data_IF_230212779346
#
_entry.id   IF_230212779346
#
_cell.length_a   1.000
_cell.length_b   1.000
_cell.length_c   1.000
_cell.angle_alpha   90.00
_cell.angle_beta   90.00
_cell.angle_gamma   90.00
#
_symmetry.space_group_name_H-M   'P 1'
#
loop_
_entity.id
_entity.type
_entity.pdbx_description
1 polymer ?
#
# COMPACT_ATOMS: atom_id res chain seq x y z
N UNK A 1 -10.52 26.81 -30.80
CA UNK A 1 -9.18 27.37 -29.26
C UNK A 1 -9.57 28.39 -29.10
N UNK A 2 -9.82 29.28 -28.34
CA UNK A 2 -10.18 30.26 -27.49
C UNK A 2 -8.93 30.67 -26.85
N UNK A 3 -8.85 32.01 -27.17
CA UNK A 3 -7.79 32.98 -26.07
C UNK A 3 -8.32 33.18 -25.04
N UNK A 4 -7.98 33.35 -23.83
CA UNK A 4 -8.60 34.05 -22.34
C UNK A 4 -8.22 35.57 -22.58
N UNK A 5 -7.22 36.18 -23.54
CA UNK A 5 -7.19 37.10 -23.35
C UNK A 5 -8.24 38.34 -24.44
N UNK A 6 -8.91 37.51 -24.72
CA UNK A 6 -9.93 38.28 -25.72
C UNK A 6 -11.52 38.23 -24.61
N UNK A 7 -10.83 38.13 -23.50
CA UNK A 7 -12.28 38.27 -22.42
C UNK A 7 -12.33 38.52 -20.99
N UNK A 8 -12.92 39.65 -20.48
CA UNK A 8 -13.03 40.34 -19.67
C UNK A 8 -12.56 39.98 -18.46
N UNK A 9 -13.08 38.46 -18.27
CA UNK A 9 -12.62 37.54 -17.11
C UNK A 9 -12.40 36.04 -17.56
N UNK A 10 -11.63 35.75 -16.88
CA UNK A 10 -11.17 34.15 -17.03
C UNK A 10 -12.78 32.96 -17.03
N UNK A 11 -14.13 33.57 -16.60
CA UNK A 11 -15.00 32.95 -16.56
C UNK A 11 -15.75 32.72 -17.81
N UNK A 12 -15.74 33.91 -18.38
CA UNK A 12 -16.32 34.32 -19.73
C UNK A 12 -15.63 33.28 -20.55
N UNK A 13 -14.25 33.39 -20.99
CA UNK A 13 -13.61 32.58 -21.57
C UNK A 13 -13.97 30.76 -21.43
N UNK A 14 -14.22 30.50 -20.12
CA UNK A 14 -14.40 29.20 -19.61
C UNK A 14 -15.78 29.02 -20.25
N UNK A 15 -17.13 29.63 -20.17
CA UNK A 15 -18.31 29.79 -20.87
C UNK A 15 -18.02 29.66 -21.99
N UNK A 16 -17.53 30.55 -22.77
CA UNK A 16 -17.61 30.48 -24.31
C UNK A 16 -16.43 29.26 -25.08
N UNK A 17 -16.07 28.43 -24.41
CA UNK A 17 -15.46 27.66 -24.85
C UNK A 17 -16.30 26.25 -24.82
N UNK A 18 -16.55 25.80 -26.06
CA UNK A 18 -17.71 24.70 -26.59
C UNK A 18 -17.21 23.37 -26.15
N UNK A 19 -17.71 22.42 -26.00
CA UNK A 19 -17.76 20.97 -25.21
C UNK A 19 -16.43 20.50 -26.09
N UNK A 20 -15.77 19.62 -26.22
CA UNK A 20 -14.85 19.38 -26.69
C UNK A 20 -13.70 20.27 -27.38
N UNK A 21 -14.14 21.55 -26.70
CA UNK A 21 -12.68 22.51 -26.96
C UNK A 21 -12.08 22.79 -26.19
N UNK A 22 -10.84 23.57 -26.98
CA UNK A 22 -9.59 24.08 -26.00
C UNK A 22 -9.57 25.50 -25.91
N UNK A 23 -9.67 26.00 -24.71
CA UNK A 23 -9.38 27.21 -23.90
C UNK A 23 -7.47 27.29 -23.95
N UNK A 24 -6.99 28.54 -24.36
CA UNK A 24 -5.46 28.66 -24.16
C UNK A 24 -5.70 29.77 -23.40
N UNK A 25 -4.52 29.35 -22.43
CA UNK A 25 -4.30 30.95 -21.45
C UNK A 25 -3.15 31.64 -21.71
N UNK A 26 -2.83 32.42 -22.14
CA UNK A 26 -1.29 32.86 -22.32
C UNK A 26 -1.13 33.42 -21.10
N UNK A 27 0.15 33.98 -21.39
CA UNK A 27 1.21 33.68 -19.72
C UNK A 27 0.38 35.54 -19.41
N UNK A 28 0.18 35.24 -18.05
CA UNK A 28 -0.37 36.47 -17.80
C UNK A 28 -1.02 35.79 -16.29
N UNK A 29 -1.71 37.37 -15.15
CA UNK A 29 -2.17 37.21 -14.00
C UNK A 29 -3.45 37.24 -14.15
N UNK A 30 -4.53 36.05 -14.13
CA UNK A 30 -6.05 36.05 -14.12
C UNK A 30 -6.31 36.48 -12.90
N UNK A 31 -6.52 37.61 -12.29
CA UNK A 31 -6.91 37.44 -10.60
C UNK A 31 -8.83 36.95 -10.79
N UNK A 32 -8.86 36.20 -9.37
CA UNK A 32 -10.08 35.51 -8.88
C UNK A 32 -10.67 36.17 -7.58
N UNK A 33 -11.14 36.84 -7.30
CA UNK A 33 -12.15 37.15 -5.99
C UNK A 33 -13.49 37.03 -5.90
N UNK A 34 -13.79 36.72 -4.83
CA UNK A 34 -15.59 36.82 -4.00
C UNK A 34 -15.55 35.68 -3.11
N UNK A 35 -17.08 35.54 -2.97
CA UNK A 35 -17.60 34.35 -2.40
C UNK A 35 -18.98 33.34 -2.96
N UNK A 36 -18.71 32.23 -2.30
CA UNK A 36 -19.65 31.77 -2.55
C UNK A 36 -19.03 29.79 -1.98
N UNK A 37 -19.98 28.71 -3.41
CA UNK A 37 -19.51 27.50 -3.24
C UNK A 37 -18.25 27.64 -4.51
N UNK A 38 -18.18 28.22 -5.44
CA UNK A 38 -16.93 28.47 -5.99
C UNK A 38 -16.55 29.44 -6.96
N UNK A 39 -15.08 30.17 -7.00
CA UNK A 39 -14.93 31.04 -7.74
C UNK A 39 -14.93 30.90 -9.44
N UNK A 40 -14.24 30.20 -9.73
CA UNK A 40 -14.72 29.49 -11.24
C UNK A 40 -15.17 28.02 -11.48
N UNK A 41 -16.33 28.14 -12.33
CA UNK A 41 -17.16 26.80 -12.71
C UNK A 41 -16.82 26.19 -14.09
N UNK A 42 -16.44 24.89 -14.05
CA UNK A 42 -16.17 24.06 -15.01
C UNK A 42 -17.47 22.89 -15.36
N UNK A 43 -18.21 23.01 -16.41
CA UNK A 43 -19.59 22.15 -16.70
C UNK A 43 -19.74 21.25 -17.13
N UNK A 44 -18.52 21.33 -18.57
CA UNK A 44 -18.57 20.35 -19.54
C UNK A 44 -16.49 20.11 -19.77
N UNK A 45 -16.80 18.26 -20.85
CA UNK A 45 -15.72 18.58 -21.15
C UNK A 45 -15.06 19.92 -22.18
N UNK A 46 -13.76 20.11 -21.35
CA UNK A 46 -13.21 20.76 -22.30
C UNK A 46 -11.58 21.10 -21.60
N UNK A 47 -10.78 21.49 -22.74
CA UNK A 47 -9.13 21.78 -22.19
C UNK A 47 -9.06 22.97 -22.36
N UNK A 48 -8.19 23.24 -20.90
CA UNK A 48 -7.88 24.53 -20.10
C UNK A 48 -5.93 24.43 -20.49
N UNK A 49 -5.82 25.05 -21.52
CA UNK A 49 -3.80 24.90 -21.54
C UNK A 49 -3.29 26.35 -21.08
N UNK A 50 -2.60 26.46 -20.39
CA UNK A 50 -1.50 27.77 -20.03
C UNK A 50 -0.30 27.28 -21.02
N UNK A 51 0.47 28.53 -20.65
CA UNK A 51 1.77 28.84 -21.20
C UNK A 51 3.11 28.53 -20.16
N UNK A 52 2.51 27.38 -19.47
CA UNK A 52 3.51 27.19 -17.88
C UNK A 52 2.89 27.37 -17.03
N UNK A 53 3.92 28.09 -15.76
CA UNK A 53 3.92 28.54 -14.43
C UNK A 53 3.68 30.05 -14.78
N UNK A 54 3.68 31.05 -16.02
CA UNK A 54 3.45 32.10 -16.41
C UNK A 54 2.29 32.35 -16.50
N UNK A 55 1.24 31.30 -16.53
CA UNK A 55 0.32 31.65 -16.71
C UNK A 55 -1.00 31.22 -15.04
N UNK A 56 -1.01 32.29 -14.51
CA UNK A 56 -1.38 32.34 -13.39
C UNK A 56 -2.40 32.81 -12.85
N UNK A 57 -4.21 32.10 -12.22
CA UNK A 57 -4.98 32.00 -11.75
C UNK A 57 -4.70 32.47 -10.14
N UNK A 58 -4.53 33.90 -9.60
CA UNK A 58 -4.41 34.19 -8.74
C UNK A 58 -5.54 34.89 -7.67
N UNK A 59 -5.48 34.34 -6.72
CA UNK A 59 -6.75 33.96 -5.75
C UNK A 59 -6.87 35.22 -4.60
N UNK A 60 -7.73 36.19 -4.56
CA UNK A 60 -7.59 37.24 -3.23
C UNK A 60 -7.36 36.27 -2.21
N UNK A 61 -6.75 37.40 -1.53
CA UNK A 61 -6.56 37.06 -0.24
C UNK A 61 -7.92 36.81 0.92
N UNK A 62 -9.00 37.86 0.18
CA UNK A 62 -10.31 37.57 1.67
C UNK A 62 -11.25 36.49 0.90
N UNK A 63 -10.82 35.61 -0.18
CA UNK A 63 -11.64 34.51 -0.20
C UNK A 63 -11.57 33.55 1.24
N UNK A 64 -13.03 33.26 1.07
CA UNK A 64 -13.21 32.74 2.70
C UNK A 64 -12.63 31.21 2.23
N UNK A 65 -12.45 30.40 3.38
CA UNK A 65 -12.02 28.88 3.24
C UNK A 65 -13.11 27.67 2.87
N UNK A 66 -14.12 28.26 2.55
CA UNK A 66 -15.43 27.06 2.22
C UNK A 66 -15.50 27.80 0.76
N UNK A 67 -14.89 28.04 0.14
CA UNK A 67 -14.76 28.33 -1.16
C UNK A 67 -14.31 27.79 -2.31
N UNK A 68 -14.68 27.18 -3.34
CA UNK A 68 -13.33 26.94 -4.13
C UNK A 68 -12.71 28.02 -5.15
N UNK A 69 -11.54 27.19 -5.64
CA UNK A 69 -10.97 28.52 -7.02
C UNK A 69 -12.12 27.16 -7.78
N UNK A 70 -11.53 26.90 -8.28
CA UNK A 70 -12.15 26.11 -9.49
C UNK A 70 -12.87 24.55 -9.01
N UNK A 71 -14.36 24.74 -9.09
CA UNK A 71 -15.19 23.66 -9.09
C UNK A 71 -15.47 23.04 -10.45
N UNK A 72 -15.17 21.87 -10.40
CA UNK A 72 -15.64 20.84 -12.12
C UNK A 72 -17.00 20.08 -11.61
N UNK A 73 -17.70 20.65 -12.16
CA UNK A 73 -19.33 20.02 -11.46
C UNK A 73 -20.33 20.47 -12.99
N UNK A 74 -21.21 19.83 -12.53
CA UNK A 74 -22.65 19.37 -14.04
C UNK A 74 -23.67 18.81 -13.05
N UNK A 75 -24.65 19.75 -13.26
CA UNK A 75 -26.08 19.00 -12.62
C UNK A 75 -26.56 18.44 -13.91
N UNK A 76 -26.33 18.27 -15.05
CA UNK A 76 -27.35 17.89 -16.40
C UNK A 76 -26.80 17.11 -17.04
N UNK A 77 -25.67 16.98 -17.31
CA UNK A 77 -24.18 15.90 -17.98
C UNK A 77 -23.12 15.46 -17.14
N UNK A 78 -22.69 14.12 -17.52
CA UNK A 78 -21.48 13.54 -17.38
C UNK A 78 -20.62 14.62 -17.84
N UNK A 79 -19.50 14.50 -17.27
CA UNK A 79 -18.56 15.98 -17.74
C UNK A 79 -17.05 14.48 -18.53
N UNK A 80 -17.02 14.44 -19.70
CA UNK A 80 -15.77 13.58 -20.08
C UNK A 80 -14.85 14.37 -20.69
N UNK A 81 -13.31 13.72 -20.81
CA UNK A 81 -12.62 14.64 -21.78
C UNK A 81 -11.96 16.50 -20.88
N UNK A 82 -12.07 16.37 -20.11
CA UNK A 82 -11.67 17.63 -19.07
C UNK A 82 -10.14 17.33 -19.01
N UNK A 83 -9.39 18.49 -19.68
CA UNK A 83 -8.44 17.83 -19.63
C UNK A 83 -7.65 19.94 -19.03
N UNK A 84 -6.66 19.67 -17.51
CA UNK A 84 -6.07 20.85 -17.30
C UNK A 84 -4.98 20.74 -17.44
N UNK A 85 -4.30 22.09 -17.96
CA UNK A 85 -2.70 21.90 -17.87
C UNK A 85 -1.64 22.84 -18.00
N UNK A 86 -0.43 23.16 -17.17
CA UNK A 86 0.39 24.12 -17.84
C UNK A 86 0.07 25.65 -17.14
N UNK A 87 -0.29 25.65 -15.77
CA UNK A 87 -0.70 26.74 -15.82
C UNK A 87 -0.63 26.95 -14.18
N UNK A 88 -0.62 27.77 -13.28
CA UNK A 88 -0.67 27.89 -11.83
C UNK A 88 -1.82 28.41 -11.34
N UNK A 89 -2.40 28.12 -9.99
CA UNK A 89 -2.97 28.51 -9.24
C UNK A 89 -2.41 28.88 -7.65
N UNK A 90 -2.53 30.16 -7.44
CA UNK A 90 -1.66 30.88 -6.31
C UNK A 90 -2.26 31.45 -5.63
N UNK A 91 -2.68 31.93 -3.93
CA UNK A 91 -3.07 32.73 -2.94
C UNK A 91 -1.88 34.08 -3.61
N UNK A 92 -3.20 35.04 -3.60
CA UNK A 92 -2.20 36.30 -3.22
C UNK A 92 -1.27 36.46 -1.99
N UNK A 93 -1.73 36.01 -0.94
CA UNK A 93 -1.12 36.13 0.35
C UNK A 93 -1.84 35.02 1.26
N UNK A 94 -1.76 34.65 2.13
CA UNK A 94 -2.70 33.66 3.37
C UNK A 94 -2.84 32.39 2.43
N UNK A 95 -4.09 31.91 3.41
CA UNK A 95 -4.20 30.67 2.45
C UNK A 95 -5.92 30.69 2.78
N UNK A 96 -6.35 31.44 1.59
CA UNK A 96 -7.65 31.69 1.42
C UNK A 96 -8.39 30.32 0.78
N UNK A 97 -9.77 30.32 0.32
CA UNK A 97 -9.68 29.47 -0.05
C UNK A 97 -10.09 28.09 0.40
N UNK A 98 -10.56 26.78 -0.26
CA UNK A 98 -10.66 25.50 0.41
C UNK A 98 -10.00 24.79 -0.32
N UNK A 99 -10.32 24.71 -1.72
CA UNK A 99 -9.43 23.42 -2.55
C UNK A 99 -9.19 24.83 -3.78
N UNK A 100 -7.87 24.62 -4.40
CA UNK A 100 -7.02 25.00 -5.67
C UNK A 100 -8.00 24.12 -6.95
N UNK A 101 -8.48 23.40 -6.89
CA UNK A 101 -9.34 22.19 -7.57
C UNK A 101 -9.83 21.52 -7.24
N UNK A 102 -11.26 22.22 -7.10
CA UNK A 102 -11.96 20.57 -6.41
C UNK A 102 -13.64 19.54 -7.94
N UNK A 103 -12.64 18.66 -8.29
CA UNK A 103 -13.75 17.54 -8.93
C UNK A 103 -14.87 17.33 -7.61
N UNK A 104 -16.23 17.91 -8.18
CA UNK A 104 -17.30 17.68 -7.76
C UNK A 104 -18.12 16.51 -8.20
N UNK A 105 -18.36 15.26 -8.24
CA UNK A 105 -19.27 14.42 -8.50
C UNK A 105 -20.02 14.40 -7.10
N UNK A 106 -20.05 15.04 -6.30
CA UNK A 106 -21.18 14.42 -5.22
C UNK A 106 -22.27 14.84 -5.29
N UNK A 107 -22.10 16.71 -5.72
CA UNK A 107 -23.66 17.43 -5.91
C UNK A 107 -24.21 17.14 -7.18
N UNK A 108 -22.88 17.17 -8.18
CA UNK A 108 -23.32 16.15 -9.84
C UNK A 108 -23.98 15.31 -9.80
N UNK A 109 -24.96 14.94 -10.08
CA UNK A 109 -25.06 13.34 -10.20
C UNK A 109 -24.77 12.72 -11.20
N UNK A 110 -23.58 13.36 -12.04
CA UNK A 110 -23.27 12.84 -13.06
C UNK A 110 -21.76 13.18 -12.90
N UNK A 111 -20.89 11.66 -13.70
CA UNK A 111 -19.50 11.36 -13.20
C UNK A 111 -19.07 12.29 -14.03
N UNK A 112 -17.53 12.53 -13.56
CA UNK A 112 -16.25 12.84 -14.09
C UNK A 112 -15.65 11.99 -14.66
N UNK A 113 -15.13 11.80 -16.43
CA UNK A 113 -14.92 11.11 -16.45
C UNK A 113 -13.42 11.34 -17.76
N UNK A 114 -12.94 10.03 -17.79
CA UNK A 114 -11.54 10.45 -18.65
C UNK A 114 -10.93 11.11 -19.07
N UNK A 115 -10.35 12.29 -17.59
CA UNK A 115 -9.86 13.03 -17.68
C UNK A 115 -8.23 13.54 -17.00
N UNK A 116 -7.74 14.47 -17.23
CA UNK A 116 -6.22 14.94 -16.44
C UNK A 116 -5.99 16.81 -16.39
N UNK A 117 -5.51 16.49 -14.94
CA UNK A 117 -4.97 17.41 -14.43
C UNK A 117 -3.22 17.02 -14.87
N UNK A 118 -2.45 18.02 -15.76
CA UNK A 118 -0.89 17.85 -15.84
C UNK A 118 -0.29 19.02 -15.69
N UNK A 119 0.76 18.83 -14.94
CA UNK A 119 2.03 19.93 -15.01
C UNK A 119 1.10 21.10 -14.48
N UNK A 120 0.18 21.49 -13.91
CA UNK A 120 -0.14 22.36 -12.78
C UNK A 120 0.57 22.70 -11.45
N UNK A 121 0.35 23.37 -10.92
CA UNK A 121 1.07 24.16 -9.67
C UNK A 121 0.01 24.36 -8.95
N UNK A 122 -0.38 24.42 -7.96
CA UNK A 122 -1.21 24.83 -7.07
C UNK A 122 -0.51 24.98 -5.64
N UNK A 123 -0.86 26.31 -5.05
CA UNK A 123 -0.08 27.25 -3.81
C UNK A 123 -0.57 26.83 -2.73
N UNK A 124 -0.97 27.12 -1.83
CA UNK A 124 -1.34 26.75 -0.28
C UNK A 124 -2.50 27.54 -0.12
N UNK A 125 -3.79 26.42 -0.14
CA UNK A 125 -5.00 26.87 0.19
C UNK A 125 -5.61 26.51 1.66
N UNK A 126 -6.57 25.46 1.57
CA UNK A 126 -6.53 24.86 3.00
C UNK A 126 -5.69 23.51 2.71
N UNK A 127 -6.32 22.57 3.24
CA UNK A 127 -5.46 21.34 3.41
C UNK A 127 -5.17 20.30 2.73
N UNK A 128 -5.98 20.39 1.55
CA UNK A 128 -5.70 19.44 0.02
C UNK A 128 -5.47 21.11 -0.63
N UNK A 129 -4.78 20.63 -1.72
CA UNK A 129 -4.25 21.18 -3.30
C UNK A 129 -5.62 21.14 -3.89
N UNK A 130 -5.91 19.67 -3.93
CA UNK A 130 -6.99 19.28 -5.28
C UNK A 130 -7.65 18.22 -4.08
N UNK A 131 -9.07 18.31 -4.49
CA UNK A 131 -10.35 17.40 -3.98
C UNK A 131 -11.14 16.48 -4.93
N UNK A 132 -11.40 15.54 -4.94
CA UNK A 132 -12.46 14.69 -5.99
C UNK A 132 -13.28 14.69 -4.90
N UNK A 133 -14.52 14.97 -5.14
CA UNK A 133 -15.32 14.34 -4.11
C UNK A 133 -16.71 13.57 -4.79
N UNK A 134 -16.90 12.51 -5.03
CA UNK A 134 -17.93 11.70 -5.32
C UNK A 134 -19.22 11.42 -4.58
N UNK A 135 -20.34 10.48 -5.29
CA UNK A 135 -21.50 10.93 -5.09
C UNK A 135 -21.82 9.75 -3.23
N UNK A 136 -23.07 9.86 -2.91
CA UNK A 136 -23.08 9.15 -1.78
C UNK A 136 -23.78 7.81 -2.15
N UNK A 137 -23.55 6.65 -1.84
CA UNK A 137 -23.67 4.75 -2.23
C UNK A 137 -25.39 5.13 -1.97
N UNK A 138 -26.63 4.54 -2.78
CA UNK A 138 -25.68 3.29 -3.88
C UNK A 138 -25.47 4.26 -5.38
N UNK A 139 -25.25 5.34 -5.13
CA UNK A 139 -24.57 5.71 -7.43
C UNK A 139 -23.00 5.74 -6.97
N UNK A 140 -22.47 4.93 -8.03
CA UNK A 140 -21.17 4.99 -8.32
C UNK A 140 -20.26 5.95 -8.86
N UNK A 141 -21.03 6.42 -9.98
CA UNK A 141 -20.42 7.29 -11.14
C UNK A 141 -20.03 8.54 -10.49
N UNK A 142 -18.78 8.25 -9.91
CA UNK A 142 -18.33 9.58 -9.38
C UNK A 142 -16.80 9.86 -10.51
N UNK A 143 -15.87 10.41 -9.87
CA UNK A 143 -14.63 10.50 -10.78
C UNK A 143 -13.89 8.91 -10.94
N UNK A 144 -13.57 8.68 -12.25
CA UNK A 144 -13.19 7.78 -12.45
C UNK A 144 -12.22 7.61 -14.07
N UNK A 145 -11.20 6.83 -14.16
CA UNK A 145 -10.51 6.85 -15.44
C UNK A 145 -9.83 8.54 -15.41
N UNK A 146 -9.25 8.74 -14.58
CA UNK A 146 -8.49 9.83 -14.08
C UNK A 146 -7.22 10.54 -13.56
N UNK A 147 -6.78 10.89 -14.51
CA UNK A 147 -5.06 11.05 -13.94
C UNK A 147 -4.57 12.64 -13.54
N UNK A 148 -3.80 12.32 -12.45
CA UNK A 148 -2.81 13.49 -11.83
C UNK A 148 -1.52 13.68 -11.72
N UNK A 149 -0.96 14.29 -13.26
CA UNK A 149 0.39 13.92 -13.65
C UNK A 149 1.08 15.26 -13.39
N UNK A 150 2.44 15.19 -13.57
CA UNK A 150 3.54 15.90 -12.92
C UNK A 150 3.37 17.33 -12.37
N UNK A 151 2.91 17.37 -11.50
CA UNK A 151 1.88 18.64 -10.40
C UNK A 151 2.95 18.71 -9.21
N UNK A 152 2.96 19.84 -9.05
CA UNK A 152 3.35 20.28 -8.13
C UNK A 152 2.26 21.28 -6.69
N UNK A 153 2.25 20.39 -6.05
CA UNK A 153 0.88 20.54 -5.14
C UNK A 153 1.06 21.32 -4.03
N UNK A 154 1.33 22.38 -3.27
CA UNK A 154 1.06 22.66 -1.82
C UNK A 154 0.09 22.20 -1.30
N UNK A 155 0.08 21.05 -0.32
CA UNK A 155 -0.95 20.79 0.26
C UNK A 155 -1.13 19.22 0.09
N UNK A 156 -2.32 18.92 0.35
CA UNK A 156 -2.52 17.21 0.41
C UNK A 156 -3.47 17.02 -1.27
N UNK A 157 -3.97 15.78 -1.13
CA UNK A 157 -5.05 15.23 -1.78
C UNK A 157 -5.93 14.69 -1.21
N UNK A 158 -7.27 15.12 -1.35
CA UNK A 158 -8.29 14.33 -1.36
C UNK A 158 -9.40 13.26 -1.75
N UNK A 159 -9.08 12.05 -1.57
CA UNK A 159 -10.25 11.43 -2.53
C UNK A 159 -11.08 11.15 -1.83
N UNK A 160 -12.06 11.61 -1.72
CA UNK A 160 -13.54 11.45 -1.17
C UNK A 160 -15.03 10.91 -1.64
N UNK A 161 -14.98 9.38 -1.56
CA UNK A 161 -15.86 8.57 -2.54
C UNK A 161 -15.47 8.88 -4.04
N UNK A 162 -14.34 8.82 -4.33
CA UNK A 162 -13.68 8.82 -5.71
C UNK A 162 -14.03 7.40 -6.34
N UNK A 163 -14.29 7.41 -7.99
CA UNK A 163 -14.77 6.03 -8.57
C UNK A 163 -13.07 5.12 -8.50
N UNK A 164 -13.28 4.71 -9.78
CA UNK A 164 -12.11 3.74 -10.70
C UNK A 164 -11.13 4.09 -11.41
N UNK A 165 -9.69 3.52 -11.49
CA UNK A 165 -8.70 3.57 -12.44
C UNK A 165 -8.01 5.30 -12.35
N UNK A 166 -8.06 5.37 -11.29
CA UNK A 166 -7.33 6.63 -10.76
C UNK A 166 -5.77 6.59 -10.74
N UNK A 167 -4.81 7.28 -11.68
CA UNK A 167 -3.73 7.42 -11.90
C UNK A 167 -3.04 8.57 -11.21
N UNK A 168 -2.11 8.57 -10.06
CA UNK A 168 -1.55 10.14 -9.85
C UNK A 168 0.02 9.63 -9.52
N UNK A 169 0.64 10.26 -10.72
CA UNK A 169 2.00 10.20 -10.92
C UNK A 169 3.02 11.06 -11.11
N UNK A 170 3.97 10.82 -10.86
CA UNK A 170 5.12 11.58 -11.04
C UNK A 170 4.64 13.40 -10.12
N UNK A 171 4.33 13.58 -9.53
CA UNK A 171 3.81 14.82 -8.64
C UNK A 171 4.51 14.69 -7.00
N UNK A 172 4.85 16.28 -7.33
CA UNK A 172 5.14 16.74 -5.63
C UNK A 172 4.34 17.40 -4.60
N UNK A 173 3.77 16.86 -3.64
CA UNK A 173 3.51 17.13 -2.68
C UNK A 173 3.79 17.34 -1.40
N UNK A 174 3.49 18.91 -0.64
CA UNK A 174 3.63 19.66 -0.12
C UNK A 174 3.64 20.26 0.82
N UNK A 175 3.85 20.56 2.29
CA UNK A 175 3.43 21.46 3.10
C UNK A 175 2.32 21.17 4.13
N UNK A 176 0.74 21.53 4.25
CA UNK A 176 -0.24 21.07 5.60
C UNK A 176 -0.74 19.72 4.41
N UNK A 177 -1.56 19.39 4.93
CA UNK A 177 -2.80 18.18 4.58
C UNK A 177 -2.10 16.34 4.33
N UNK A 178 -2.73 16.16 3.81
CA UNK A 178 -2.52 14.64 3.64
C UNK A 178 -2.65 13.86 2.19
N UNK A 179 -2.50 12.82 1.79
CA UNK A 179 -2.86 11.95 0.94
C UNK A 179 -4.47 11.53 1.76
N UNK A 180 -5.50 11.59 1.43
CA UNK A 180 -6.83 10.45 1.59
C UNK A 180 -7.12 10.05 0.25
N UNK A 181 -7.40 8.80 0.65
CA UNK A 181 -7.90 7.92 -0.36
C UNK A 181 -8.83 7.20 0.12
N UNK A 182 -10.19 7.54 -0.41
CA UNK A 182 -11.47 6.21 0.30
C UNK A 182 -12.04 6.48 -1.18
N UNK A 183 -12.19 4.95 -1.68
CA UNK A 183 -12.71 5.44 -2.91
C UNK A 183 -14.30 4.82 -2.68
N UNK A 184 -15.03 4.84 -3.13
CA UNK A 184 -16.66 4.54 -3.37
C UNK A 184 -17.24 3.01 -2.99
N UNK A 185 -17.60 2.40 -2.57
CA UNK A 185 -18.27 1.11 -2.32
C UNK A 185 -19.22 1.16 -1.34
N UNK A 186 -19.98 -0.27 -1.40
CA UNK A 186 -21.16 -0.94 -0.76
C UNK A 186 -20.98 -2.22 -0.48
N UNK A 187 -20.76 -2.87 0.63
CA UNK A 187 -20.00 -4.71 0.49
C UNK A 187 -19.05 -4.57 0.47
N UNK A 188 -19.10 -5.66 -0.71
CA UNK A 188 -17.76 -6.33 -0.90
C UNK A 188 -17.40 -5.45 -1.83
N UNK A 189 -18.23 -4.67 -2.78
CA UNK A 189 -18.36 -4.16 -4.39
C UNK A 189 -17.69 -2.58 -4.14
N UNK A 190 -16.42 -2.48 -4.23
CA UNK A 190 -15.80 -1.37 -4.19
C UNK A 190 -14.89 -0.70 -5.71
N UNK A 191 -14.10 0.97 -5.69
CA UNK A 191 -14.07 1.03 -6.65
C UNK A 191 -12.58 0.54 -6.56
N UNK A 192 -11.88 -0.17 -8.05
CA UNK A 192 -10.69 -0.62 -8.10
C UNK A 192 -9.35 0.15 -8.85
N UNK A 193 -8.81 -0.07 -8.71
CA UNK A 193 -7.55 0.30 -10.16
C UNK A 193 -7.16 1.61 -9.34
N UNK A 194 -6.28 2.24 -7.76
CA UNK A 194 -5.81 3.21 -7.28
C UNK A 194 -4.51 2.96 -8.02
N UNK A 195 -3.58 3.88 -8.28
CA UNK A 195 -2.37 3.67 -8.37
C UNK A 195 -1.82 5.37 -8.10
N UNK A 196 -1.02 4.79 -7.17
CA UNK A 196 0.10 6.05 -6.97
C UNK A 196 1.28 6.06 -6.66
N UNK A 197 1.79 6.39 -7.86
CA UNK A 197 3.39 6.18 -8.40
C UNK A 197 4.90 7.17 -8.39
N UNK A 198 5.93 6.90 -8.58
CA UNK A 198 6.60 7.88 -8.92
C UNK A 198 6.41 9.54 -8.11
N UNK A 199 5.58 9.68 -7.07
CA UNK A 199 5.12 11.01 -6.13
C UNK A 199 6.48 11.26 -5.18
N UNK A 200 6.55 12.09 -5.32
CA UNK A 200 7.37 13.38 -3.87
C UNK A 200 6.24 13.84 -2.81
N UNK A 201 6.34 13.15 -2.02
CA UNK A 201 5.17 13.47 -0.29
C UNK A 201 5.83 14.11 0.44
N UNK A 202 5.90 15.24 1.25
CA UNK A 202 6.66 15.71 2.19
C UNK A 202 5.45 16.50 3.12
N UNK A 203 3.75 16.34 2.80
CA UNK A 203 3.04 16.93 3.47
C UNK A 203 2.86 16.04 4.91
N UNK A 204 2.57 17.33 5.76
CA UNK A 204 2.15 16.68 7.18
C UNK A 204 1.85 15.41 7.21
N UNK A 205 0.92 15.36 7.26
CA UNK A 205 -0.19 13.61 7.42
C UNK A 205 0.04 12.33 6.58
N UNK A 206 0.93 12.58 6.03
CA UNK A 206 1.48 11.42 5.12
C UNK A 206 -0.12 10.62 4.63
N UNK A 207 0.11 9.36 3.80
CA UNK A 207 -0.93 8.91 3.42
C UNK A 207 -1.69 8.12 4.34
N UNK A 208 -3.14 8.68 3.90
CA UNK A 208 -4.01 7.68 4.62
C UNK A 208 -5.43 6.71 3.36
N UNK A 209 -5.16 5.35 3.33
CA UNK A 209 -6.18 4.70 2.55
C UNK A 209 -7.18 4.25 3.66
N UNK A 210 -8.13 4.94 3.08
CA UNK A 210 -9.50 4.39 4.25
C UNK A 210 -10.65 3.01 3.21
N UNK A 211 -10.66 3.36 1.69
CA UNK A 211 -11.19 2.08 1.08
C UNK A 211 -10.29 2.09 -0.07
N UNK A 212 -9.99 0.80 -0.60
CA UNK A 212 -9.74 0.84 -1.95
C UNK A 212 -9.36 -0.81 -2.62
N UNK A 213 -9.89 -1.61 -3.66
CA UNK A 213 -9.63 -2.30 -4.28
C UNK A 213 -8.59 -2.67 -5.12
N UNK A 214 -7.47 -3.63 -4.94
CA UNK A 214 -6.20 -3.71 -6.12
C UNK A 214 -5.93 -2.19 -6.01
N UNK A 215 -5.55 -1.76 -5.20
CA UNK A 215 -4.55 -0.24 -4.93
C UNK A 215 -3.43 -0.33 -5.17
N UNK A 216 -2.58 0.53 -5.35
CA UNK A 216 -0.89 0.08 -5.36
C UNK A 216 0.00 2.06 -4.86
N UNK A 217 0.59 1.72 -3.66
CA UNK A 217 1.32 2.89 -3.31
C UNK A 217 2.89 2.67 -3.86
N UNK A 218 3.37 2.91 -5.24
CA UNK A 218 4.60 2.19 -5.65
C UNK A 218 5.65 3.32 -5.81
N UNK A 219 6.93 3.07 -5.49
CA UNK A 219 7.88 3.63 -6.41
C UNK A 219 7.90 5.35 -5.60
N UNK A 220 7.72 6.08 -5.08
CA UNK A 220 7.14 6.87 -4.06
C UNK A 220 8.47 7.08 -3.19
N UNK A 221 8.55 8.75 -3.01
CA UNK A 221 9.61 9.24 -1.71
C UNK A 221 8.52 9.51 -1.03
N UNK A 222 8.74 9.09 0.10
CA UNK A 222 7.45 9.83 1.36
C UNK A 222 8.58 10.22 2.57
N UNK A 223 8.83 11.15 2.65
CA UNK A 223 9.43 11.99 3.94
C UNK A 223 8.43 12.78 4.78
N UNK A 224 8.28 12.39 5.96
CA UNK A 224 7.92 13.35 6.90
C UNK A 224 8.69 14.22 7.62
N UNK A 225 9.13 15.38 7.54
CA UNK A 225 9.37 16.38 8.66
C UNK A 225 9.44 16.31 10.05
N UNK A 226 9.96 17.20 10.71
CA UNK A 226 9.90 17.15 12.26
C UNK A 226 8.45 17.82 12.73
N UNK A 227 7.72 17.22 13.82
CA UNK A 227 6.72 17.82 13.84
C UNK A 227 5.33 17.31 12.80
N UNK A 228 5.86 16.77 11.54
CA UNK A 228 4.61 16.14 11.36
C UNK A 228 4.22 15.28 12.19
N UNK A 229 2.94 15.02 11.90
CA UNK A 229 1.65 14.10 12.92
C UNK A 229 1.46 12.42 12.37
N UNK A 230 1.91 12.27 10.51
CA UNK A 230 1.21 11.47 10.00
C UNK A 230 0.05 11.18 10.11
N UNK A 231 -0.78 9.94 9.81
CA UNK A 231 -2.01 9.47 9.83
C UNK A 231 -1.98 8.20 10.69
N UNK A 232 -2.57 8.47 11.92
CA UNK A 232 -2.35 8.01 13.42
C UNK A 232 -1.50 7.30 13.58
N UNK A 233 -0.28 8.26 13.99
CA UNK A 233 1.34 8.09 14.30
C UNK A 233 2.16 7.60 12.78
N UNK A 234 1.49 6.86 11.86
CA UNK A 234 2.15 6.61 10.80
C UNK A 234 2.44 7.25 9.12
N UNK A 235 3.19 7.34 8.62
CA UNK A 235 3.79 7.57 7.58
C UNK A 235 2.39 7.39 6.59
N UNK A 236 2.50 6.06 6.24
CA UNK A 236 1.34 5.15 5.63
C UNK A 236 0.69 4.76 6.39
N UNK A 237 -1.11 4.72 6.57
CA UNK A 237 -1.66 4.13 7.35
C UNK A 237 -3.09 3.71 6.10
N UNK A 238 -3.04 2.21 5.74
CA UNK A 238 -4.40 1.75 5.37
C UNK A 238 -5.06 1.48 6.82
N UNK A 239 -6.20 2.06 6.90
CA UNK A 239 -7.38 1.78 7.79
C UNK A 239 -8.60 1.78 7.40
N UNK A 240 -8.89 0.82 6.91
CA UNK A 240 -10.86 0.73 6.66
C UNK A 240 -12.11 0.30 7.61
N UNK A 241 -12.74 0.47 7.24
CA UNK A 241 -13.61 -0.09 7.77
C UNK A 241 -13.85 -1.12 7.63
N UNK A 242 -14.71 -2.32 8.71
CA UNK A 242 -14.85 -3.60 8.94
C UNK A 242 -15.89 -3.83 8.10
N UNK A 243 -16.32 -3.16 7.16
CA UNK A 243 -17.54 -3.16 5.85
C UNK A 243 -17.08 -3.46 4.75
N UNK A 244 -16.25 -2.58 4.42
CA UNK A 244 -15.60 -2.00 3.31
C UNK A 244 -13.97 -1.77 3.30
N UNK A 245 -13.19 -2.85 3.73
CA UNK A 245 -11.83 -2.45 4.16
C UNK A 245 -10.85 -2.24 2.62
N UNK A 246 -9.69 -1.97 2.61
CA UNK A 246 -8.74 -1.75 1.51
C UNK A 246 -8.15 -3.53 1.54
N UNK A 247 -8.53 -3.73 0.06
CA UNK A 247 -8.16 -5.04 -0.05
C UNK A 247 -7.22 -5.35 -1.42
N UNK A 248 -6.05 -6.71 -1.17
CA UNK A 248 -5.11 -6.58 -2.19
C UNK A 248 -4.49 -5.30 -2.44
N UNK A 249 -4.11 -4.45 -1.58
CA UNK A 249 -3.76 -3.05 -1.64
C UNK A 249 -1.92 -3.69 -1.92
N UNK A 250 -1.11 -2.94 -2.52
CA UNK A 250 0.33 -3.25 -2.38
C UNK A 250 0.80 -1.77 -2.13
N UNK A 251 2.09 -2.05 -1.35
CA UNK A 251 2.94 -1.06 -0.39
C UNK A 251 4.27 -1.41 -1.39
N UNK A 252 5.09 -0.99 -2.23
CA UNK A 252 5.54 -1.26 -2.61
C UNK A 252 7.31 -0.55 -3.57
N UNK A 253 8.49 -0.71 -2.78
CA UNK A 253 9.52 -0.33 -3.45
C UNK A 253 9.63 1.37 -2.81
N UNK A 254 9.16 2.13 -1.96
CA UNK A 254 8.99 2.90 -1.76
C UNK A 254 10.11 3.73 -1.14
N UNK A 255 10.48 4.60 -0.58
CA UNK A 255 11.24 5.38 0.78
C UNK A 255 10.03 5.89 0.96
N UNK A 256 10.47 5.19 2.82
CA UNK A 256 9.24 5.80 3.49
C UNK A 256 10.15 6.49 4.40
N UNK A 257 10.43 7.67 4.80
CA UNK A 257 11.04 8.26 5.98
C UNK A 257 10.05 8.67 6.98
N UNK A 258 9.94 8.21 7.67
CA UNK A 258 9.07 9.12 9.21
C UNK A 258 9.99 10.17 9.98
N UNK A 259 9.04 11.52 10.31
CA UNK A 259 9.47 12.31 10.92
C UNK A 259 9.95 11.79 12.15
N UNK A 260 11.02 12.92 13.29
CA UNK A 260 11.10 12.04 14.93
C UNK A 260 9.27 11.98 15.47
N UNK A 261 9.00 12.65 15.09
CA UNK A 261 7.47 12.38 16.07
C UNK A 261 6.14 11.78 15.40
N UNK A 262 6.62 10.62 14.38
CA UNK A 262 6.05 9.76 13.80
C UNK A 262 6.49 8.32 13.77
N UNK A 263 6.06 7.61 14.79
CA UNK A 263 5.70 6.24 15.35
C UNK A 263 6.53 5.16 14.65
N UNK A 264 5.34 5.27 13.25
CA UNK A 264 5.41 3.97 12.32
C UNK A 264 5.31 4.48 10.96
N UNK A 265 6.26 3.59 10.25
CA UNK A 265 6.34 3.69 8.79
C UNK A 265 4.81 3.70 8.36
N UNK A 266 4.66 2.20 8.29
CA UNK A 266 3.66 1.36 7.21
C UNK A 266 2.69 0.87 8.90
N UNK A 267 1.38 1.53 9.03
CA UNK A 267 0.25 0.81 9.26
C UNK A 267 -0.52 0.07 9.01
N UNK A 268 -0.64 -1.25 9.55
CA UNK A 268 -2.20 -1.53 8.70
C UNK A 268 -3.27 -2.45 9.53
N UNK A 269 -4.15 -1.42 9.10
CA UNK A 269 -5.49 -2.19 10.24
C UNK A 269 -6.72 -1.89 9.76
N UNK A 270 -7.60 -2.66 10.04
CA UNK A 270 -8.91 -3.73 8.75
C UNK A 270 -8.55 -3.49 7.47
N UNK A 271 -7.44 -4.35 7.15
CA UNK A 271 -7.18 -4.13 5.25
C UNK A 271 -6.82 -5.68 5.15
N UNK A 272 -6.68 -6.44 4.32
CA UNK A 272 -6.85 -7.87 3.69
C UNK A 272 -5.99 -8.11 2.58
N UNK A 273 -5.60 -8.50 2.32
CA UNK A 273 -4.46 -9.12 0.94
C UNK A 273 -3.52 -7.89 1.08
N UNK A 274 -2.87 -7.19 2.24
CA UNK A 274 -2.32 -6.35 1.69
C UNK A 274 -0.34 -7.14 1.48
N UNK A 275 -0.11 -6.43 0.37
CA UNK A 275 1.54 -6.80 0.49
C UNK A 275 2.61 -5.55 0.44
N UNK A 276 3.19 -5.82 1.58
CA UNK A 276 4.16 -4.88 1.76
C UNK A 276 5.64 -5.21 1.40
N UNK A 277 6.17 -4.72 0.50
CA UNK A 277 7.33 -5.01 -0.42
C UNK A 277 8.64 -4.18 -0.66
N UNK A 278 9.70 -4.77 -0.37
CA UNK A 278 10.93 -3.96 -1.61
C UNK A 278 11.44 -2.44 -0.97
N UNK A 279 10.26 -1.92 -0.14
CA UNK A 279 10.79 -0.30 0.68
C UNK A 279 11.84 -0.18 1.05
N UNK A 280 12.25 0.64 1.06
CA UNK A 280 13.35 1.07 2.13
C UNK A 280 12.66 2.00 2.96
N UNK A 281 13.14 1.97 4.12
CA UNK A 281 12.48 2.14 5.60
C UNK A 281 13.41 2.89 6.59
N UNK A 282 13.61 3.51 6.10
CA UNK A 282 14.98 4.66 7.48
C UNK A 282 14.09 4.83 8.94
N UNK A 283 14.89 4.91 9.80
CA UNK A 283 14.97 5.57 10.87
C UNK A 283 13.04 5.87 11.62
N UNK A 284 12.85 5.28 12.54
CA UNK A 284 11.30 5.61 13.08
C UNK A 284 11.59 5.73 14.57
N UNK A 285 11.20 6.48 15.28
CA UNK A 285 10.96 6.59 17.03
C UNK A 285 10.00 4.92 17.81
N UNK A 286 9.35 4.49 16.87
CA UNK A 286 8.88 3.39 16.70
C UNK A 286 8.39 1.66 16.05
N UNK A 287 7.77 1.79 15.03
CA UNK A 287 7.74 0.31 14.48
C UNK A 287 8.01 0.66 13.16
N UNK A 288 8.60 -0.25 12.40
CA UNK A 288 9.13 0.53 11.22
C UNK A 288 7.50 -0.45 10.18
N UNK A 289 7.05 -1.67 10.77
CA UNK A 289 5.73 -2.00 10.06
C UNK A 289 4.77 -2.08 11.59
N UNK A 290 3.57 -1.59 11.61
CA UNK A 290 2.52 -2.39 11.95
C UNK A 290 1.54 -3.41 12.04
N UNK A 291 1.05 -4.10 12.23
CA UNK A 291 -0.26 -5.11 11.57
C UNK A 291 -1.09 -4.99 13.16
N UNK A 292 -2.58 -4.17 13.11
CA UNK A 292 -3.10 -4.69 14.40
C UNK A 292 -4.17 -5.63 14.21
N UNK A 293 -4.99 -6.10 15.51
CA UNK A 293 -5.17 -7.21 15.52
C UNK A 293 -6.47 -7.41 14.28
N UNK A 294 -6.55 -6.43 13.61
CA UNK A 294 -8.00 -6.70 12.21
C UNK A 294 -7.17 -6.78 10.95
N UNK A 295 -6.04 -6.56 11.38
CA UNK A 295 -4.97 -6.81 9.44
C UNK A 295 -5.44 -8.04 9.01
N UNK A 296 -5.52 -8.63 8.29
CA UNK A 296 -5.36 -10.35 7.71
C UNK A 296 -4.64 -10.12 6.26
N UNK A 297 -4.64 -11.51 6.35
CA UNK A 297 -3.80 -12.12 4.97
C UNK A 297 -2.61 -10.75 4.05
N UNK A 298 -2.35 -10.25 5.18
CA UNK A 298 -0.53 -9.47 5.19
C UNK A 298 0.27 -9.81 5.10
N UNK A 299 0.75 -9.82 3.96
CA UNK A 299 2.40 -10.04 3.25
C UNK A 299 3.42 -9.08 3.57
N UNK A 300 4.91 -9.23 4.29
CA UNK A 300 5.69 -8.58 4.26
C UNK A 300 7.25 -9.06 3.67
N UNK A 301 7.65 -8.42 2.69
CA UNK A 301 8.47 -9.00 2.22
C UNK A 301 9.91 -8.13 1.73
N UNK A 302 11.08 -8.66 1.72
CA UNK A 302 12.25 -8.01 1.03
C UNK A 302 12.52 -6.87 1.51
N UNK A 303 11.61 -5.77 2.74
CA UNK A 303 11.86 -4.90 2.99
C UNK A 303 13.23 -4.68 3.68
N UNK A 304 13.73 -3.40 2.93
CA UNK A 304 15.34 -3.07 3.37
C UNK A 304 15.02 -2.00 4.58
N UNK A 305 15.51 -2.16 5.74
CA UNK A 305 15.74 -1.55 7.02
C UNK A 305 17.23 -1.02 6.51
N UNK A 306 17.32 0.77 6.35
CA UNK A 306 18.87 1.47 5.58
C UNK A 306 19.74 1.07 7.10
N UNK A 307 20.96 0.57 6.76
CA UNK A 307 22.18 0.81 7.73
C UNK A 307 23.11 1.53 7.17
N UNK A 308 23.57 2.74 8.29
CA UNK A 308 24.60 2.92 9.22
C UNK A 308 24.55 4.43 10.12
N UNK A 309 24.57 4.17 11.69
CA UNK A 309 23.80 5.26 12.39
C UNK A 309 22.90 5.11 12.87
N UNK A 310 21.79 4.72 12.50
CA UNK A 310 19.84 5.03 13.26
C UNK A 310 19.63 3.79 12.79
N UNK A 311 19.33 3.44 14.48
CA UNK A 311 18.66 2.82 15.48
C UNK A 311 17.32 2.66 15.24
N UNK A 312 16.64 1.70 14.95
CA UNK A 312 14.77 1.43 14.53
C UNK A 312 14.99 0.75 15.87
N UNK A 313 14.05 0.65 16.96
CA UNK A 313 13.45 0.29 18.33
C UNK A 313 13.16 -1.16 17.99
N UNK A 314 12.20 -1.27 17.19
CA UNK A 314 11.76 -2.38 16.81
C UNK A 314 11.34 -2.61 15.19
N UNK A 315 11.71 -3.75 14.31
CA UNK A 315 11.31 -3.52 13.07
C UNK A 315 10.04 -3.60 13.08
N UNK A 316 9.23 -4.87 13.19
CA UNK A 316 7.89 -5.75 13.28
C UNK A 316 6.85 -5.55 14.49
N UNK A 317 5.94 -5.40 14.48
CA UNK A 317 4.77 -5.96 15.20
C UNK A 317 3.54 -6.35 14.42
N UNK A 318 3.49 -7.18 14.87
CA UNK A 318 2.26 -8.14 14.20
C UNK A 318 1.41 -9.13 14.97
N UNK A 319 0.44 -8.46 15.30
CA UNK A 319 -1.18 -8.94 15.78
C UNK A 319 -1.97 -9.44 15.31
N UNK A 320 -2.10 -9.59 13.51
CA UNK A 320 -3.00 -9.67 12.41
C UNK A 320 -3.01 -11.42 11.97
N UNK A 321 -3.95 -11.96 11.56
CA UNK A 321 -4.30 -13.21 11.36
C UNK A 321 -3.83 -13.41 9.64
N UNK A 322 -3.22 -14.78 9.65
CA UNK A 322 -3.12 -15.13 7.75
C UNK A 322 -1.48 -14.39 7.62
N UNK A 323 -0.72 -13.87 8.62
CA UNK A 323 0.26 -13.65 7.59
C UNK A 323 1.49 -14.09 7.75
N UNK A 324 1.85 -13.38 6.99
CA UNK A 324 3.73 -13.77 6.85
C UNK A 324 4.95 -12.60 6.73
N UNK A 325 5.68 -12.83 7.36
CA UNK A 325 6.57 -12.18 6.92
C UNK A 325 8.18 -12.69 6.52
N UNK A 326 8.89 -11.95 5.88
CA UNK A 326 10.42 -12.35 5.43
C UNK A 326 11.38 -10.89 5.32
N UNK A 327 12.23 -10.91 6.42
CA UNK A 327 13.19 -10.15 6.37
C UNK A 327 14.37 -10.19 7.30
N UNK A 328 15.66 -9.37 6.73
CA UNK A 328 16.56 -9.24 7.12
C UNK A 328 16.75 -8.29 8.10
N UNK A 329 16.93 -8.50 9.67
CA UNK A 329 17.17 -7.66 10.66
C UNK A 329 18.54 -6.29 10.76
N UNK A 330 18.19 -5.58 10.63
CA UNK A 330 18.98 -4.23 10.27
C UNK A 330 20.71 -4.33 10.79
N UNK A 331 20.43 -4.96 12.31
CA UNK A 331 21.47 -4.13 13.16
C UNK A 331 22.38 -6.01 13.14
N UNK A 332 22.20 -6.73 12.78
CA UNK A 332 22.26 -8.45 13.12
C UNK A 332 22.41 -9.01 11.92
N UNK A 333 21.98 -8.29 10.57
CA UNK A 333 21.93 -9.26 8.87
C UNK A 333 21.08 -10.63 9.16
N UNK A 334 20.56 -11.33 10.09
CA UNK A 334 20.10 -12.30 10.58
C UNK A 334 18.29 -12.07 9.63
N UNK A 335 18.37 -13.11 8.66
CA UNK A 335 17.42 -13.48 8.07
C UNK A 335 16.66 -14.01 8.67
N UNK A 336 15.38 -13.64 8.84
CA UNK A 336 14.26 -13.89 9.57
C UNK A 336 12.81 -14.03 8.97
N UNK A 337 12.20 -15.56 8.92
CA UNK A 337 11.05 -15.84 8.84
C UNK A 337 10.24 -16.42 9.47
N UNK A 338 8.93 -15.34 9.81
CA UNK A 338 7.90 -15.29 10.69
C UNK A 338 6.76 -15.77 9.87
N UNK A 339 6.60 -16.97 10.34
CA UNK A 339 5.18 -17.67 9.74
C UNK A 339 4.21 -18.46 10.37
N UNK A 340 3.40 -17.95 10.65
CA UNK A 340 1.99 -19.01 11.00
C UNK A 340 1.68 -19.22 9.14
N UNK A 341 2.59 -20.37 8.47
CA UNK A 341 2.63 -20.60 7.06
C UNK A 341 1.99 -22.19 7.58
N UNK A 342 0.69 -22.63 6.92
CA UNK A 342 0.95 -23.81 6.62
C UNK A 342 1.22 -24.24 5.44
N UNK A 343 2.84 -24.85 5.41
CA UNK A 343 3.84 -25.25 4.98
C UNK A 343 3.35 -26.50 4.33
N UNK A 344 2.57 -26.95 3.21
CA UNK A 344 2.93 -28.41 2.78
C UNK A 344 4.23 -28.86 2.78
N UNK A 345 5.21 -28.22 2.44
CA UNK A 345 6.32 -28.77 2.26
C UNK A 345 7.88 -27.96 2.32
N UNK A 346 8.96 -27.79 2.76
CA UNK A 346 10.17 -27.21 2.59
C UNK A 346 11.28 -28.01 2.38
N UNK A 347 11.42 -28.04 0.92
CA UNK A 347 13.02 -28.70 0.22
C UNK A 347 13.42 -28.11 0.15
N UNK A 348 15.19 -28.25 1.06
CA UNK A 348 16.34 -27.35 0.43
C UNK A 348 17.32 -28.31 0.12
N UNK A 349 17.72 -28.23 -0.89
CA UNK A 349 19.07 -28.25 -1.86
C UNK A 349 18.40 -30.35 -2.04
N UNK A 350 17.21 -30.75 -2.36
CA UNK A 350 17.03 -31.65 -3.42
C UNK A 350 16.86 -32.61 -2.39
N UNK A 351 16.81 -32.45 -0.61
CA UNK A 351 16.56 -32.58 0.49
C UNK A 351 15.39 -33.29 0.93
N UNK A 352 14.65 -34.13 1.88
CA UNK A 352 13.24 -34.96 2.07
C UNK A 352 12.77 -33.22 2.82
N UNK A 353 11.29 -33.34 2.31
CA UNK A 353 10.76 -32.21 3.00
C UNK A 353 10.78 -32.40 4.57
N UNK A 354 10.49 -30.85 4.83
CA UNK A 354 10.32 -30.73 6.63
C UNK A 354 8.81 -30.47 6.58
N UNK A 355 7.91 -32.03 6.92
CA UNK A 355 6.71 -31.22 7.27
C UNK A 355 6.47 -30.96 8.29
N UNK A 356 6.03 -29.77 9.05
CA UNK A 356 5.63 -29.18 10.09
C UNK A 356 4.29 -29.73 10.57
N UNK A 357 4.13 -30.99 11.07
CA UNK A 357 3.29 -31.57 12.41
C UNK A 357 3.59 -31.38 13.25
N UNK A 358 2.56 -30.96 14.64
CA UNK A 358 2.95 -30.95 15.70
C UNK A 358 3.39 -32.23 16.50
N UNK A 359 4.47 -33.10 15.78
CA UNK A 359 5.28 -34.36 16.17
C UNK A 359 5.87 -34.04 15.96
N UNK A 360 7.07 -33.64 16.61
CA UNK A 360 8.79 -33.17 16.35
C UNK A 360 9.35 -35.00 15.97
N UNK A 361 9.31 -34.90 14.92
CA UNK A 361 10.23 -36.15 14.47
C UNK A 361 11.89 -35.93 14.66
N UNK A 362 12.06 -36.48 15.88
CA UNK A 362 14.03 -36.21 15.71
C UNK A 362 14.60 -37.23 15.36
N UNK A 363 15.68 -36.65 14.82
CA UNK A 363 16.79 -37.90 14.55
C UNK A 363 17.53 -38.57 15.72
N UNK A 364 17.46 -39.94 15.44
CA UNK A 364 17.77 -40.58 16.91
C UNK A 364 19.28 -41.24 16.78
N UNK A 365 19.42 -41.69 15.57
CA UNK A 365 20.79 -42.43 15.20
C UNK A 365 20.96 -43.23 14.15
N UNK A 366 21.78 -43.63 14.10
CA UNK A 366 21.69 -45.14 12.92
C UNK A 366 21.83 -46.37 13.48
N UNK A 367 21.12 -47.45 12.51
CA UNK A 367 21.20 -49.24 12.84
C UNK A 367 21.62 -49.39 11.71
N UNK A 368 22.93 -50.21 12.11
CA UNK A 368 23.91 -51.26 10.75
C UNK A 368 23.37 -52.35 11.33
N UNK A 369 22.76 -53.15 10.16
CA UNK A 369 22.36 -54.87 10.48
C UNK A 369 23.03 -55.33 11.16
N UNK A 370 23.11 -56.42 11.93
CA UNK A 370 23.62 -57.79 12.20
C UNK A 370 23.27 -58.72 11.70
N UNK A 371 23.99 -60.08 11.34
CA UNK A 371 22.98 -60.99 10.87
C UNK A 371 22.09 -61.62 11.83
N UNK A 372 21.53 -60.98 12.48
CA UNK A 372 20.31 -61.28 13.66
C UNK A 372 19.11 -60.45 12.95
N UNK A 373 17.95 -61.05 13.52
CA UNK A 373 16.44 -60.71 13.12
C UNK A 373 16.05 -59.19 13.83
N UNK A 374 16.80 -58.82 14.70
CA UNK A 374 16.65 -57.38 15.07
C UNK A 374 17.80 -56.73 15.96
N UNK A 375 18.02 -55.48 15.26
CA UNK A 375 19.16 -54.88 15.86
C UNK A 375 18.58 -53.55 16.83
N UNK A 376 18.86 -52.91 17.98
CA UNK A 376 18.59 -51.82 18.84
C UNK A 376 19.65 -50.76 18.96
N UNK A 377 18.93 -49.18 18.86
CA UNK A 377 19.96 -47.99 19.48
C UNK A 377 18.91 -48.09 21.06
N UNK A 378 19.78 -47.60 21.55
CA UNK A 378 19.63 -46.72 22.76
C UNK A 378 19.63 -45.19 22.68
N UNK A 379 18.80 -44.39 22.83
CA UNK A 379 18.32 -43.12 23.26
C UNK A 379 17.33 -42.91 24.06
N UNK A 380 17.65 -41.47 25.68
CA UNK A 380 17.25 -41.40 26.48
C UNK A 380 15.57 -40.76 26.16
N UNK A 381 15.78 -40.32 25.10
CA UNK A 381 14.69 -39.39 24.07
C UNK A 381 13.61 -40.10 23.89
N UNK A 382 13.36 -41.43 23.37
CA UNK A 382 12.59 -42.33 22.98
C UNK A 382 11.47 -42.71 24.26
N UNK A 383 10.53 -42.04 24.55
CA UNK A 383 9.20 -42.72 25.11
C UNK A 383 8.40 -44.11 24.64
N UNK A 384 7.72 -44.38 25.75
CA UNK A 384 6.54 -45.60 25.63
C UNK A 384 5.53 -44.58 24.71
N UNK A 385 5.52 -45.77 23.96
CA UNK A 385 4.46 -44.97 22.64
C UNK A 385 5.02 -44.38 21.65
N UNK A 386 6.20 -43.80 21.49
CA UNK A 386 6.62 -42.94 20.15
C UNK A 386 6.82 -43.82 18.74
N UNK A 387 6.22 -43.30 17.89
CA UNK A 387 6.33 -43.63 16.61
C UNK A 387 7.70 -43.93 15.99
N UNK A 388 7.91 -44.72 15.03
CA UNK A 388 9.33 -44.49 15.17
C UNK A 388 9.58 -45.06 13.25
N UNK A 389 10.35 -44.46 12.64
CA UNK A 389 10.42 -44.49 11.14
C UNK A 389 11.54 -44.67 10.93
N UNK A 390 12.27 -46.05 10.27
CA UNK A 390 13.78 -46.61 9.71
C UNK A 390 13.21 -46.31 8.30
N UNK A 391 14.62 -45.52 7.80
CA UNK A 391 15.07 -45.12 6.52
C UNK A 391 16.06 -45.85 5.91
N UNK A 392 16.26 -46.19 5.16
CA UNK A 392 17.32 -47.04 4.04
C UNK A 392 18.45 -46.08 3.66
N UNK A 393 19.72 -45.88 3.95
CA UNK A 393 20.80 -44.80 3.36
C UNK A 393 21.51 -46.28 2.73
N UNK A 394 21.46 -47.55 2.63
CA UNK A 394 22.47 -47.97 1.68
C UNK A 394 21.64 -49.01 0.89
N UNK A 395 22.37 -49.92 -0.34
CA UNK A 395 21.64 -50.77 -1.24
C UNK A 395 21.19 -51.94 -0.57
N UNK A 396 22.02 -52.30 0.62
CA UNK A 396 21.66 -53.47 1.79
C UNK A 396 20.26 -52.82 1.69
N UNK A 397 20.02 -52.33 2.76
CA UNK A 397 18.98 -52.06 3.37
C UNK A 397 17.43 -51.37 2.37
N UNK A 398 17.97 -51.14 1.25
CA UNK A 398 17.26 -50.76 0.33
C UNK A 398 16.13 -51.50 -0.42
N UNK A 399 16.96 -53.03 0.05
CA UNK A 399 16.54 -54.18 -0.51
C UNK A 399 15.50 -55.18 0.11
N UNK A 400 15.66 -55.04 1.70
CA UNK A 400 15.12 -55.37 2.83
C UNK A 400 13.42 -55.27 2.50
N UNK A 401 12.73 -56.46 3.05
CA UNK A 401 11.51 -56.41 3.31
C UNK A 401 11.00 -56.74 4.73
N UNK A 402 10.25 -56.30 4.85
CA UNK A 402 9.40 -56.63 5.98
C UNK A 402 10.28 -55.83 7.60
N UNK A 403 10.72 -54.69 7.21
CA UNK A 403 11.27 -53.75 8.05
C UNK A 403 10.27 -52.96 8.63
N UNK A 404 10.44 -52.99 10.23
CA UNK A 404 9.71 -52.08 10.72
C UNK A 404 10.81 -51.46 12.18
N UNK A 405 10.27 -50.12 12.86
CA UNK A 405 10.81 -49.57 13.77
C UNK A 405 9.86 -50.30 15.50
N UNK A 406 10.26 -50.72 16.23
CA UNK A 406 9.23 -50.61 17.93
C UNK A 406 10.13 -49.51 18.05
N UNK A 407 9.70 -48.84 19.24
CA UNK A 407 10.00 -48.05 20.23
C UNK A 407 9.31 -48.51 21.96
N UNK A 408 10.51 -48.81 22.57
CA UNK A 408 10.42 -48.85 23.87
C UNK A 408 10.87 -47.66 24.66
N UNK A 409 10.79 -47.82 25.81
CA UNK A 409 11.09 -46.59 26.88
C UNK A 409 12.92 -46.94 26.94
N UNK A 410 13.44 -45.60 26.26
CA UNK A 410 14.68 -45.25 26.09
C UNK A 410 15.64 -46.15 24.61
N UNK A 411 14.88 -47.03 23.80
CA UNK A 411 15.29 -47.71 22.90
C UNK A 411 14.73 -48.02 21.78
N UNK A 412 15.05 -48.19 20.36
CA UNK A 412 14.51 -48.38 19.30
C UNK A 412 14.91 -49.50 18.73
N UNK A 413 13.87 -50.59 18.29
CA UNK A 413 14.17 -52.19 18.06
C UNK A 413 14.03 -51.90 16.30
N UNK A 414 15.44 -52.30 15.38
CA UNK A 414 14.81 -52.62 14.11
C UNK A 414 14.36 -53.75 14.25
N UNK A 415 13.28 -54.47 13.57
CA UNK A 415 12.82 -55.68 13.04
C UNK A 415 13.01 -55.99 11.55
N UNK A 416 14.32 -56.74 11.15
CA UNK A 416 14.87 -56.28 9.90
C UNK A 416 15.29 -58.11 9.76
N UNK A 417 15.24 -58.67 8.17
CA UNK A 417 15.43 -60.36 7.86
C UNK A 417 16.80 -60.14 8.38
N UNK A 418 17.38 -61.59 8.33
CA UNK A 418 18.66 -61.94 9.01
C UNK A 418 19.70 -61.46 7.82
N UNK A 419 20.05 -60.82 7.47
CA UNK A 419 21.19 -60.12 6.84
C UNK A 419 21.76 -58.61 7.55
N UNK A 420 23.38 -58.88 6.91
CA UNK A 420 24.05 -57.94 7.75
C UNK A 420 24.35 -56.92 6.84
N UNK A 421 24.79 -55.35 7.70
CA UNK A 421 25.39 -54.47 6.11
C UNK A 421 24.40 -53.40 6.05
N UNK A 422 22.80 -53.69 6.04
CA UNK A 422 21.66 -52.95 6.04
C UNK A 422 22.17 -51.60 7.12
N UNK A 423 22.16 -50.53 6.21
CA UNK A 423 22.15 -49.52 7.15
C UNK A 423 20.94 -48.29 7.08
N UNK A 424 19.95 -48.29 8.28
CA UNK A 424 19.09 -47.37 8.23
C UNK A 424 19.21 -46.34 9.46
N UNK A 425 18.61 -44.74 8.77
CA UNK A 425 18.70 -43.63 9.57
C UNK A 425 17.58 -44.08 10.64
N UNK A 426 17.44 -43.75 11.87
CA UNK A 426 16.32 -44.11 12.49
C UNK A 426 15.76 -42.57 13.23
N UNK A 427 14.49 -42.17 13.00
CA UNK A 427 13.27 -41.03 13.17
C UNK A 427 12.72 -41.39 14.14
N UNK A 428 12.12 -40.57 15.44
CA UNK A 428 11.04 -41.11 16.47
C UNK A 428 10.67 -39.63 16.69
N UNK A 429 9.18 -39.55 17.04
CA UNK A 429 8.52 -38.47 17.43
C UNK A 429 8.57 -39.04 19.08
N UNK A 430 9.59 -37.71 19.30
CA UNK A 430 10.32 -37.97 20.79
C UNK A 430 8.71 -37.01 21.72
N UNK A 431 8.54 -37.76 22.58
CA UNK A 431 7.44 -36.37 24.03
C UNK A 431 8.06 -37.46 25.21
#
# INVERSE_FOLDING_TARGET
MIDASQFATLQDAINATPEGGKLFMPVGDYPVSGTGAQLLIISKGITIQGEGRGSRIVVDSSVPATTDVIRVFSSTSEITGLHLSDFSIQPESGNPARFGINLDANLGTNPIADGSILRVSIGEFGAEGIAMLGPTPPNFDGIFTFAITECSIRGGLLLDRAGDSLTITANKFWGRGQILVNLIGQGSNTAHGFVFMFNNVTCTGGIRILNSWQGAISYNNIELYDGAVGSNGAVINLEGNGSIPPENFEIRGNYIGPGPSVPVSIRVNQAAGTRVEGNMLPRGTGKTVLLTGNADRTQIMFNRAQPYGELISSWLEDNGTNTSSLYVHPNTGKLTLTNRLDVDAISVGGGTAVNNSSLLVQYIGEIVTTASTSDSLSDPRIKVGATCLAVPYNPVAANMTGVYAAAGNGIVTLVHPAEAGGGFSIFSTGN
#
